data_IF_217893265712
#
_entry.id   IF_217893265712
#
_cell.length_a   1.000
_cell.length_b   1.000
_cell.length_c   1.000
_cell.angle_alpha   90.00
_cell.angle_beta   90.00
_cell.angle_gamma   90.00
#
_symmetry.space_group_name_H-M   'P 1'
#
loop_
_entity.id
_entity.type
_entity.pdbx_description
1 polymer ?
#
# COMPACT_ATOMS: atom_id res chain seq x y z
N UNK A 1 15.11 11.82 -53.76
CA UNK A 1 13.94 12.11 -55.14
C UNK A 1 13.36 11.28 -55.35
N UNK A 2 11.72 10.86 -54.87
CA UNK A 2 11.01 9.98 -55.02
C UNK A 2 10.02 10.65 -56.10
N UNK A 3 10.00 9.24 -57.27
CA UNK A 3 9.29 9.62 -58.39
C UNK A 3 8.43 9.13 -57.89
N UNK A 4 7.05 9.61 -57.73
CA UNK A 4 5.55 9.93 -57.48
C UNK A 4 5.03 9.53 -59.00
N UNK A 5 5.35 8.60 -59.90
CA UNK A 5 4.37 8.00 -60.95
C UNK A 5 3.55 7.57 -60.46
N UNK A 6 2.10 8.03 -60.98
CA UNK A 6 1.57 7.61 -60.12
C UNK A 6 0.68 5.75 -62.13
N UNK A 7 0.18 5.05 -61.13
CA UNK A 7 -0.01 3.91 -61.91
C UNK A 7 -0.76 3.95 -63.41
N UNK A 8 -1.56 5.15 -63.50
CA UNK A 8 -2.24 5.25 -64.58
C UNK A 8 -1.57 6.43 -65.71
N UNK A 9 -0.57 7.48 -64.87
CA UNK A 9 0.80 7.91 -65.98
C UNK A 9 1.60 7.07 -66.57
N UNK A 10 1.68 6.04 -65.81
CA UNK A 10 2.47 4.63 -65.98
C UNK A 10 2.27 4.17 -67.32
N UNK A 11 0.67 3.62 -66.99
CA UNK A 11 -0.37 3.23 -68.25
C UNK A 11 0.01 4.17 -69.47
N UNK A 12 -0.70 5.64 -69.36
CA UNK A 12 -0.61 5.85 -69.92
C UNK A 12 0.90 6.43 -71.15
N UNK A 13 1.51 6.31 -70.67
CA UNK A 13 3.14 6.53 -71.07
C UNK A 13 3.39 5.03 -71.90
N UNK A 14 2.82 4.28 -71.03
CA UNK A 14 3.41 2.65 -71.94
C UNK A 14 2.56 2.93 -73.45
N UNK A 15 1.39 3.41 -73.21
CA UNK A 15 0.37 3.01 -74.35
C UNK A 15 0.56 3.89 -75.56
N UNK A 16 1.25 5.03 -74.96
CA UNK A 16 1.60 6.06 -76.06
C UNK A 16 3.22 5.87 -76.81
N UNK A 17 3.66 5.28 -76.20
CA UNK A 17 4.87 4.43 -76.54
C UNK A 17 4.76 3.55 -77.52
N UNK A 18 3.88 2.84 -77.06
CA UNK A 18 3.25 1.60 -77.77
C UNK A 18 2.42 2.05 -79.27
N UNK A 19 1.72 3.09 -78.69
CA UNK A 19 1.28 3.80 -80.06
C UNK A 19 2.22 4.34 -80.82
N UNK A 20 3.53 5.41 -80.75
CA UNK A 20 4.51 5.66 -81.06
C UNK A 20 5.14 4.16 -82.03
N UNK A 21 5.11 3.86 -81.47
CA UNK A 21 6.23 2.11 -81.78
C UNK A 21 5.03 1.58 -83.33
N UNK A 22 4.05 1.84 -83.22
CA UNK A 22 3.17 1.18 -84.18
C UNK A 22 3.26 1.77 -85.26
N UNK A 23 3.42 3.42 -85.22
CA UNK A 23 2.86 4.47 -85.99
C UNK A 23 4.19 4.43 -86.78
N UNK A 24 5.27 3.90 -86.20
CA UNK A 24 6.25 4.05 -86.87
C UNK A 24 7.18 2.69 -87.46
N UNK A 25 6.44 1.21 -86.98
CA UNK A 25 6.12 0.07 -87.43
C UNK A 25 6.00 -0.60 -88.59
N UNK A 26 5.12 1.00 -89.21
CA UNK A 26 4.47 0.81 -90.56
C UNK A 26 5.05 1.25 -91.38
N UNK A 27 6.90 1.94 -91.04
CA UNK A 27 7.81 1.98 -92.25
C UNK A 27 8.43 1.08 -92.13
N UNK A 28 8.66 0.32 -93.04
CA UNK A 28 9.46 -0.90 -93.92
C UNK A 28 11.15 -1.00 -94.12
N UNK A 29 11.57 -0.40 -92.91
CA UNK A 29 12.82 0.48 -92.63
C UNK A 29 13.96 -0.59 -91.57
N UNK A 30 15.06 -0.90 -91.97
CA UNK A 30 15.46 -2.26 -90.64
C UNK A 30 15.91 -1.59 -89.46
N UNK A 31 16.11 -0.14 -90.07
CA UNK A 31 16.52 0.92 -88.90
C UNK A 31 15.82 1.24 -87.78
N UNK A 32 14.49 0.96 -88.02
CA UNK A 32 12.69 1.09 -87.07
C UNK A 32 12.76 0.21 -86.33
N UNK A 33 12.33 -1.06 -86.82
CA UNK A 33 12.72 -2.12 -86.22
C UNK A 33 13.23 -2.21 -85.33
N UNK A 34 14.78 -2.07 -85.12
CA UNK A 34 15.51 -1.65 -84.29
C UNK A 34 15.42 -1.07 -83.33
N UNK A 35 15.35 0.05 -83.69
CA UNK A 35 14.52 0.95 -82.52
C UNK A 35 13.57 1.00 -82.06
N UNK A 36 12.55 -0.03 -82.56
CA UNK A 36 11.28 -0.77 -81.59
C UNK A 36 11.32 -1.88 -80.36
N UNK A 37 12.35 -2.33 -80.83
CA UNK A 37 12.99 -3.53 -80.62
C UNK A 37 13.70 -2.99 -78.89
N UNK A 38 14.26 -2.03 -79.39
CA UNK A 38 14.95 -1.47 -78.03
C UNK A 38 14.27 -0.74 -76.78
N UNK A 39 13.32 0.08 -77.54
CA UNK A 39 12.53 0.90 -76.72
C UNK A 39 11.73 -0.29 -75.88
N UNK A 40 11.28 -1.47 -76.39
CA UNK A 40 10.47 -2.18 -76.07
C UNK A 40 11.51 -3.04 -74.66
N UNK A 41 12.83 -3.15 -74.79
CA UNK A 41 13.55 -3.89 -74.10
C UNK A 41 13.95 -3.12 -73.16
N UNK A 42 13.76 -1.84 -73.26
CA UNK A 42 14.09 -1.06 -72.08
C UNK A 42 12.46 -0.51 -71.07
N UNK A 43 11.88 -0.30 -71.97
CA UNK A 43 10.42 -0.74 -70.93
C UNK A 43 9.98 -1.67 -70.33
N UNK A 44 10.46 -3.03 -70.85
CA UNK A 44 10.62 -3.95 -70.25
C UNK A 44 11.34 -4.10 -68.77
N UNK A 45 12.80 -3.35 -68.98
CA UNK A 45 13.39 -3.16 -67.88
C UNK A 45 13.30 -3.03 -66.73
N UNK A 46 12.12 -1.56 -67.19
CA UNK A 46 12.22 -0.33 -66.28
C UNK A 46 10.77 -1.18 -65.57
N UNK A 47 9.61 -1.66 -66.17
CA UNK A 47 8.50 -2.57 -66.03
C UNK A 47 9.46 -3.71 -64.50
N UNK A 48 10.52 -4.24 -64.86
CA UNK A 48 10.80 -5.30 -63.63
C UNK A 48 11.70 -4.33 -62.68
N UNK A 49 12.18 -3.14 -62.85
CA UNK A 49 13.10 -2.45 -61.44
C UNK A 49 11.68 -2.17 -60.99
N UNK A 50 10.50 -1.40 -61.48
CA UNK A 50 9.62 -0.82 -60.89
C UNK A 50 8.68 -1.80 -59.90
N UNK A 51 8.81 -3.24 -60.40
CA UNK A 51 8.02 -4.39 -60.08
C UNK A 51 8.70 -4.56 -58.65
N UNK A 52 10.01 -4.69 -58.71
CA UNK A 52 10.86 -5.34 -57.78
C UNK A 52 11.03 -4.40 -56.38
N UNK A 53 11.24 -3.14 -57.08
CA UNK A 53 11.06 -2.17 -55.81
C UNK A 53 10.04 -2.09 -55.15
N UNK A 54 8.74 -2.01 -55.82
CA UNK A 54 7.58 -1.99 -55.22
C UNK A 54 7.22 -3.45 -54.18
N UNK A 55 7.15 -4.76 -54.44
CA UNK A 55 7.60 -6.07 -54.19
C UNK A 55 8.40 -5.74 -52.50
N UNK A 56 9.57 -5.36 -52.74
CA UNK A 56 10.29 -4.83 -51.36
C UNK A 56 9.58 -3.94 -50.67
N UNK A 57 9.12 -3.01 -51.20
CA UNK A 57 8.68 -2.07 -50.14
C UNK A 57 7.28 -2.48 -49.51
N UNK A 58 6.36 -3.75 -50.31
CA UNK A 58 5.17 -4.09 -49.59
C UNK A 58 5.93 -5.17 -48.61
N UNK A 59 6.99 -5.81 -48.91
CA UNK A 59 7.21 -6.92 -47.72
C UNK A 59 7.20 -6.42 -46.41
N UNK A 60 8.58 -4.63 -47.05
CA UNK A 60 8.92 -4.24 -45.57
C UNK A 60 7.88 -3.31 -44.74
N UNK A 61 6.76 -3.13 -45.45
CA UNK A 61 5.53 -2.85 -44.64
C UNK A 61 4.63 -3.76 -43.97
N UNK A 62 4.79 -4.43 -44.44
CA UNK A 62 3.81 -5.76 -43.84
C UNK A 62 4.63 -6.65 -42.73
N UNK A 63 6.38 -6.59 -43.03
CA UNK A 63 6.95 -7.14 -41.45
C UNK A 63 6.50 -5.73 -40.40
N UNK A 64 6.83 -4.50 -40.80
CA UNK A 64 6.76 -3.39 -39.13
C UNK A 64 4.87 -3.40 -39.53
N UNK A 65 3.71 -3.58 -39.60
CA UNK A 65 2.83 -3.72 -39.52
C UNK A 65 2.51 -5.03 -38.53
N UNK A 66 3.20 -5.83 -38.96
CA UNK A 66 3.53 -7.21 -37.85
C UNK A 66 4.47 -7.29 -36.81
N UNK A 67 4.98 -6.65 -37.10
CA UNK A 67 5.63 -5.57 -35.65
C UNK A 67 4.85 -4.96 -34.48
N UNK A 68 4.29 -3.87 -35.02
CA UNK A 68 3.22 -3.12 -34.73
C UNK A 68 2.32 -3.60 -33.74
N UNK A 69 1.95 -4.80 -34.58
CA UNK A 69 0.89 -5.80 -33.90
C UNK A 69 1.43 -6.62 -32.77
N UNK A 70 2.17 -6.88 -32.72
CA UNK A 70 3.03 -7.88 -31.81
C UNK A 70 3.30 -6.85 -30.57
N UNK A 71 4.06 -5.40 -31.03
CA UNK A 71 3.96 -4.72 -30.18
C UNK A 71 2.72 -4.14 -29.09
N UNK A 72 1.59 -4.41 -29.77
CA UNK A 72 0.45 -3.64 -29.12
C UNK A 72 -0.31 -5.12 -28.55
N UNK A 73 -0.44 -5.93 -29.31
CA UNK A 73 -0.50 -7.15 -28.40
C UNK A 73 0.24 -7.49 -26.94
N UNK A 74 1.62 -6.75 -27.24
CA UNK A 74 2.61 -7.20 -25.71
C UNK A 74 2.08 -5.66 -24.45
N UNK A 75 1.96 -4.86 -25.21
CA UNK A 75 1.28 -3.86 -24.18
C UNK A 75 -0.05 -4.19 -23.84
N UNK A 76 -0.88 -4.77 -24.29
CA UNK A 76 -2.15 -4.96 -24.04
C UNK A 76 -2.22 -6.01 -22.69
N UNK A 77 -1.48 -7.24 -23.33
CA UNK A 77 -1.24 -8.08 -22.02
C UNK A 77 -0.50 -7.71 -20.86
N UNK A 78 0.75 -6.44 -20.94
CA UNK A 78 1.15 -5.91 -20.15
C UNK A 78 -0.14 -5.00 -18.94
N UNK A 79 -0.66 -4.68 -19.74
CA UNK A 79 -1.97 -3.46 -19.10
C UNK A 79 -2.98 -4.23 -18.05
N UNK A 80 -3.33 -5.40 -19.04
CA UNK A 80 -4.52 -6.78 -18.28
C UNK A 80 -3.21 -7.16 -17.23
N UNK A 81 -2.06 -7.14 -16.77
CA UNK A 81 -1.04 -7.60 -15.86
C UNK A 81 -1.02 -6.77 -14.73
N UNK A 82 -1.18 -5.21 -15.06
CA UNK A 82 -1.08 -4.14 -14.08
C UNK A 82 -2.18 -4.11 -13.74
N UNK A 83 -3.46 -4.06 -14.50
CA UNK A 83 -4.48 -3.70 -13.67
C UNK A 83 -4.91 -4.67 -12.63
N UNK A 84 -4.84 -6.09 -13.01
CA UNK A 84 -5.06 -6.92 -12.16
C UNK A 84 -3.97 -6.70 -10.91
N UNK A 85 -3.01 -6.71 -11.10
CA UNK A 85 -2.03 -6.45 -9.79
C UNK A 85 -2.38 -5.09 -9.10
N UNK A 86 -2.99 -4.22 -9.60
CA UNK A 86 -3.88 -3.56 -8.83
C UNK A 86 -5.03 -3.34 -8.18
N UNK A 87 -5.75 -4.49 -8.83
CA UNK A 87 -6.82 -4.85 -7.94
C UNK A 87 -7.13 -5.47 -7.33
N UNK A 88 -5.72 -6.59 -7.11
CA UNK A 88 -5.46 -7.28 -5.71
C UNK A 88 -4.73 -6.44 -4.70
N UNK A 89 -4.05 -5.69 -5.02
CA UNK A 89 -3.62 -4.65 -4.14
C UNK A 89 -5.02 -3.71 -3.26
N UNK A 90 -5.84 -2.85 -4.15
CA UNK A 90 -6.50 -2.75 -3.80
C UNK A 90 -7.43 -3.23 -2.29
N UNK A 91 -7.77 -4.63 -3.51
CA UNK A 91 -8.74 -5.71 -2.19
C UNK A 91 -7.47 -5.51 -1.09
N UNK A 92 -6.03 -5.61 -1.00
CA UNK A 92 -5.33 -6.24 0.39
C UNK A 92 -5.71 -4.81 1.00
N UNK A 93 -5.69 -3.68 0.53
CA UNK A 93 -5.44 -2.51 1.46
C UNK A 93 -7.15 -1.97 1.72
N UNK A 94 -8.37 -2.27 1.19
CA UNK A 94 -9.72 -2.65 1.92
C UNK A 94 -9.56 -3.46 3.29
N UNK A 95 -8.80 -4.71 3.38
CA UNK A 95 -9.52 -5.63 4.15
C UNK A 95 -8.02 -5.25 5.75
N UNK A 96 -7.04 -4.31 4.84
CA UNK A 96 -5.97 -3.55 6.07
C UNK A 96 -6.91 -2.11 6.52
N UNK A 97 -7.90 -1.76 5.93
CA UNK A 97 -8.82 -0.85 6.85
C UNK A 97 -9.47 -1.19 7.44
N UNK A 98 -10.28 -2.52 7.13
CA UNK A 98 -10.73 -2.93 8.15
C UNK A 98 -10.19 -3.75 9.24
N UNK A 99 -8.87 -4.55 8.90
CA UNK A 99 -8.19 -4.71 10.19
C UNK A 99 -8.03 -3.36 11.43
N UNK A 100 -7.40 -2.61 10.44
CA UNK A 100 -7.51 -1.29 11.67
C UNK A 100 -8.74 -0.99 12.36
N UNK A 101 -9.77 -0.70 11.70
CA UNK A 101 -10.96 -0.42 12.49
C UNK A 101 -11.70 -1.23 13.23
N UNK A 102 -11.03 -2.98 13.50
CA UNK A 102 -11.55 -3.98 14.29
C UNK A 102 -10.28 -3.52 15.22
N UNK A 103 -9.14 -3.38 15.18
CA UNK A 103 -7.83 -3.23 15.98
C UNK A 103 -8.65 -1.92 16.84
N UNK A 104 -9.00 -0.38 16.29
CA UNK A 104 -9.43 0.09 16.76
C UNK A 104 -10.69 0.33 17.88
N UNK A 105 -11.48 -0.79 17.36
CA UNK A 105 -12.61 -1.17 18.31
C UNK A 105 -12.33 -1.85 19.86
N UNK A 106 -11.11 -3.26 19.70
CA UNK A 106 -10.85 -3.75 20.33
C UNK A 106 -9.82 -2.67 21.36
N UNK A 107 -9.08 -1.71 21.30
CA UNK A 107 -8.39 -0.75 21.96
C UNK A 107 -9.26 -0.31 22.34
N UNK A 108 -10.14 0.22 22.16
CA UNK A 108 -11.50 1.57 22.95
C UNK A 108 -11.89 0.47 24.03
N UNK A 109 -12.36 -0.76 23.74
CA UNK A 109 -12.79 -1.82 24.77
C UNK A 109 -11.30 -2.03 25.91
N UNK A 110 -10.61 -2.30 25.50
CA UNK A 110 -9.47 -2.44 26.53
C UNK A 110 -9.18 -0.89 27.53
N UNK A 111 -9.32 -0.33 26.71
CA UNK A 111 -9.36 1.53 27.44
C UNK A 111 -10.62 1.69 28.40
N UNK A 112 -11.69 1.12 27.90
CA UNK A 112 -12.65 1.48 29.16
C UNK A 112 -12.67 0.57 30.05
N UNK A 113 -11.60 -0.89 29.96
CA UNK A 113 -12.30 -1.98 30.75
C UNK A 113 -10.50 -1.26 31.87
N UNK A 114 -9.47 -0.67 31.36
CA UNK A 114 -8.47 0.45 32.47
C UNK A 114 -8.87 1.63 33.22
N UNK A 115 -9.90 1.95 32.77
CA UNK A 115 -10.54 3.09 33.24
C UNK A 115 -11.83 2.59 34.43
N UNK A 116 -12.19 1.62 34.39
CA UNK A 116 -13.08 0.73 35.24
C UNK A 116 -12.04 0.49 36.17
N UNK A 117 -10.62 -0.06 35.87
CA UNK A 117 -9.98 -0.86 36.96
C UNK A 117 -9.48 0.30 38.31
N UNK A 118 -9.38 1.54 37.28
CA UNK A 118 -8.74 2.67 37.74
C UNK A 118 -9.38 2.99 38.84
N UNK A 119 -11.12 3.44 39.07
CA UNK A 119 -11.71 3.73 39.28
C UNK A 119 -12.05 2.62 40.57
N UNK A 120 -11.94 1.81 40.38
CA UNK A 120 -11.79 0.67 41.59
C UNK A 120 -10.79 0.87 42.65
N UNK A 121 -9.08 1.44 41.97
CA UNK A 121 -8.32 1.26 42.67
C UNK A 121 -8.77 2.45 43.74
N UNK A 122 -8.74 3.86 43.24
CA UNK A 122 -9.15 4.79 43.74
C UNK A 122 -10.52 4.73 44.98
N UNK A 123 -11.27 3.83 45.24
CA UNK A 123 -12.12 3.30 45.52
C UNK A 123 -11.55 2.82 46.51
N UNK A 124 -10.77 1.30 46.14
CA UNK A 124 -10.32 1.06 47.53
C UNK A 124 -8.81 1.56 47.88
N UNK A 125 -8.20 2.60 47.62
CA UNK A 125 -7.34 3.61 48.11
C UNK A 125 -8.20 4.51 49.52
N UNK A 126 -9.00 5.10 49.15
CA UNK A 126 -10.66 5.55 49.88
C UNK A 126 -10.34 5.18 51.11
N UNK A 127 -10.57 3.72 51.13
CA UNK A 127 -11.22 2.54 51.60
C UNK A 127 -10.33 2.61 52.89
N UNK A 128 -8.80 2.12 52.53
CA UNK A 128 -7.66 1.88 52.87
C UNK A 128 -7.37 3.17 53.73
N UNK A 129 -7.53 4.09 53.29
CA UNK A 129 -7.06 5.55 54.00
C UNK A 129 -7.68 5.89 55.32
N UNK A 130 -9.41 5.41 54.97
CA UNK A 130 -10.04 5.61 55.84
C UNK A 130 -9.95 4.22 57.40
N UNK A 131 -10.14 3.30 57.05
CA UNK A 131 -9.55 1.82 57.97
C UNK A 131 -8.24 2.09 58.90
N UNK A 132 -7.34 2.90 58.03
CA UNK A 132 -6.12 3.40 59.03
C UNK A 132 -6.08 4.55 59.96
N UNK A 133 -7.36 5.75 59.06
CA UNK A 133 -7.45 6.62 60.24
C UNK A 133 -8.34 6.21 61.44
N UNK A 134 -8.97 5.13 61.08
CA UNK A 134 -10.55 4.61 62.30
C UNK A 134 -8.96 3.76 63.33
N UNK A 135 -8.00 3.01 62.48
CA UNK A 135 -7.13 2.26 63.40
C UNK A 135 -6.33 3.14 63.86
N UNK A 136 -5.94 4.51 63.80
CA UNK A 136 -5.22 5.26 64.29
C UNK A 136 -6.07 5.63 65.55
N UNK A 137 -7.18 5.83 65.28
CA UNK A 137 -8.04 6.72 66.58
C UNK A 137 -8.20 5.76 67.28
N UNK A 138 -9.00 4.36 66.78
CA UNK A 138 -8.97 3.45 67.98
C UNK A 138 -7.79 3.17 69.01
N UNK A 139 -6.51 3.13 68.35
CA UNK A 139 -5.33 2.71 69.37
C UNK A 139 -5.26 4.23 70.10
N UNK A 140 -5.38 4.86 69.67
CA UNK A 140 -5.23 6.36 70.52
C UNK A 140 -5.94 6.27 71.88
N UNK A 141 -7.24 5.90 71.37
CA UNK A 141 -8.16 5.86 72.79
C UNK A 141 -8.05 4.89 73.71
N UNK A 142 -7.42 3.62 73.14
CA UNK A 142 -7.17 2.27 74.02
C UNK A 142 -5.81 2.94 74.87
N UNK A 143 -4.78 3.45 74.33
CA UNK A 143 -3.82 3.84 74.89
C UNK A 143 -3.82 4.57 76.18
N UNK A 144 -5.19 5.93 76.26
CA UNK A 144 -5.57 6.88 77.00
C UNK A 144 -6.39 6.38 77.96
N UNK A 145 -6.88 4.95 77.60
CA UNK A 145 -8.05 4.29 78.62
C UNK A 145 -6.80 3.51 79.35
N UNK A 146 -5.92 3.18 78.78
CA UNK A 146 -4.64 2.26 79.80
C UNK A 146 -3.87 3.13 80.25
N UNK A 147 -3.80 4.47 79.92
CA UNK A 147 -2.74 5.58 81.07
C UNK A 147 -3.76 5.91 81.92
N UNK A 148 -5.45 6.05 81.85
CA UNK A 148 -6.02 6.50 82.94
C UNK A 148 -6.17 5.25 83.96
N UNK A 149 -6.48 3.60 83.65
CA UNK A 149 -6.14 3.04 84.46
C UNK A 149 -5.10 2.31 85.24
N UNK A 150 -3.79 3.21 84.61
CA UNK A 150 -2.80 2.60 84.97
C UNK A 150 -2.20 3.55 86.32
N UNK A 151 -2.78 5.06 86.27
CA UNK A 151 -2.68 5.97 87.06
C UNK A 151 -3.45 5.32 88.23
N UNK A 152 -4.75 5.02 87.96
CA UNK A 152 -5.71 5.04 89.36
C UNK A 152 -5.07 3.16 89.79
N UNK A 153 -4.32 2.39 88.99
CA UNK A 153 -3.95 0.93 89.43
C UNK A 153 -2.84 2.02 90.20
N UNK A 154 -1.99 2.54 90.44
CA UNK A 154 -0.66 2.92 91.30
C UNK A 154 -1.26 3.70 92.64
N UNK A 155 -2.61 4.65 92.06
CA UNK A 155 -2.77 5.33 93.21
C UNK A 155 -3.78 4.47 94.19
N UNK A 156 -4.59 3.48 93.77
CA UNK A 156 -5.34 2.40 94.76
C UNK A 156 -3.87 1.58 95.28
N UNK A 157 -2.73 1.39 94.81
CA UNK A 157 -1.53 0.59 95.43
C UNK A 157 -1.09 1.67 96.56
N UNK A 158 -0.52 3.08 96.25
CA UNK A 158 -0.76 3.94 97.05
C UNK A 158 -1.36 3.53 98.24
N UNK A 159 -2.54 3.73 97.95
CA UNK A 159 -3.73 3.78 99.29
C UNK A 159 -4.06 2.41 99.72
N UNK A 160 -3.31 1.40 99.33
CA UNK A 160 -3.47 0.12 100.22
C UNK A 160 -2.07 -0.47 100.75
N UNK A 161 -0.95 -0.08 100.07
CA UNK A 161 0.26 -0.72 100.23
C UNK A 161 1.36 0.53 101.35
N UNK A 162 0.81 1.80 100.93
CA UNK A 162 1.66 2.56 101.67
C UNK A 162 1.23 2.69 103.65
N UNK A 163 -0.18 2.49 104.07
CA UNK A 163 -0.61 2.45 104.84
C UNK A 163 -0.20 0.81 105.68
N UNK A 164 -0.34 0.29 104.57
CA UNK A 164 0.37 -1.03 105.29
C UNK A 164 1.68 -0.99 105.35
N UNK A 165 2.87 -0.92 104.57
CA UNK A 165 4.23 -0.64 104.88
C UNK A 165 4.28 0.55 106.20
N UNK A 166 3.89 1.39 106.31
CA UNK A 166 3.77 2.24 107.68
C UNK A 166 2.96 1.48 108.92
N UNK A 167 2.57 0.93 108.46
CA UNK A 167 1.69 -0.02 109.98
C UNK A 167 2.81 -1.16 110.51
N UNK A 168 3.20 -1.87 109.58
CA UNK A 168 4.07 -2.72 109.32
C UNK A 168 5.44 -2.63 110.23
N UNK A 169 6.09 -1.42 109.49
CA UNK A 169 7.54 -0.68 110.37
C UNK A 169 7.15 0.12 111.94
N UNK A 170 6.03 -0.09 112.18
CA UNK A 170 5.64 0.29 113.26
C UNK A 170 5.55 -1.17 114.26
N UNK A 171 5.22 -1.89 113.67
CA UNK A 171 4.80 -3.89 114.71
C UNK A 171 6.29 -4.68 114.61
N UNK A 172 7.20 -4.08 114.12
CA UNK A 172 8.40 -4.63 114.35
C UNK A 172 8.94 -4.08 115.42
N UNK A 173 9.29 -5.58 116.67
CA UNK A 173 9.76 -5.41 118.02
C UNK A 173 11.01 -5.04 118.07
N UNK A 174 11.35 -4.42 118.90
CA UNK A 174 12.54 -4.03 119.78
C UNK A 174 13.02 -5.23 120.89
#
# INVERSE_FOLDING_TARGET
MSIDIDHDELTALTEDVFQALDNVADIDSPGVARLALTSISMLRYVENVIVDIASKDLDTMEELRNKQRAELAAAQANEARVTEALNVALRSLVDIAKSVCYLKKVVGGFARKLEAREAIAEELDAKIRIARETEASMRDRLQEAVEVLSVEYVAALQLVVWPALLNADRSSPS
#
